data_IF_816022655709
#
_entry.id   IF_816022655709
#
_cell.length_a   1.000
_cell.length_b   1.000
_cell.length_c   1.000
_cell.angle_alpha   90.00
_cell.angle_beta   90.00
_cell.angle_gamma   90.00
#
_symmetry.space_group_name_H-M   'P 1'
#
loop_
_entity.id
_entity.type
_entity.pdbx_description
1 polymer ?
#
# COMPACT_ATOMS: atom_id res chain seq x y z
N UNK A 1 -38.17 -20.19 -42.67
CA UNK A 1 -38.64 -19.85 -40.91
C UNK A 1 -36.82 -20.18 -40.74
N UNK A 2 -35.75 -19.70 -41.40
CA UNK A 2 -34.78 -20.54 -41.48
C UNK A 2 -33.57 -19.39 -41.21
N UNK A 3 -33.42 -18.09 -40.53
CA UNK A 3 -32.97 -17.19 -40.67
C UNK A 3 -32.20 -17.16 -39.19
N UNK A 4 -33.49 -17.42 -37.96
CA UNK A 4 -33.33 -17.06 -36.80
C UNK A 4 -32.02 -17.63 -36.02
N UNK A 5 -31.77 -19.04 -36.50
CA UNK A 5 -31.29 -20.00 -35.87
C UNK A 5 -29.96 -19.82 -35.63
N UNK A 6 -29.06 -19.21 -36.39
CA UNK A 6 -27.80 -19.10 -37.11
C UNK A 6 -27.16 -17.90 -36.61
N UNK A 7 -28.09 -17.00 -35.90
CA UNK A 7 -27.06 -15.81 -35.46
C UNK A 7 -27.19 -16.18 -33.53
N UNK A 8 -27.59 -16.82 -32.96
CA UNK A 8 -27.44 -17.41 -31.61
C UNK A 8 -25.95 -18.19 -31.26
N UNK A 9 -25.89 -18.61 -32.73
CA UNK A 9 -24.46 -19.98 -32.18
C UNK A 9 -23.14 -19.21 -32.53
N UNK A 10 -23.48 -17.76 -32.99
CA UNK A 10 -22.24 -16.61 -32.88
C UNK A 10 -22.06 -15.80 -31.77
N UNK A 11 -23.04 -15.41 -31.12
CA UNK A 11 -22.52 -15.27 -29.42
C UNK A 11 -21.87 -16.15 -28.44
N UNK A 12 -22.28 -17.05 -28.93
CA UNK A 12 -22.20 -18.43 -27.49
C UNK A 12 -20.80 -18.51 -27.65
N UNK A 13 -20.21 -18.93 -28.85
CA UNK A 13 -18.67 -18.89 -28.92
C UNK A 13 -17.17 -17.17 -28.86
N UNK A 14 -18.18 -16.51 -29.29
CA UNK A 14 -17.68 -15.00 -28.48
C UNK A 14 -17.56 -14.53 -27.19
N UNK A 15 -18.54 -15.26 -26.62
CA UNK A 15 -18.28 -15.39 -24.75
C UNK A 15 -17.99 -16.15 -24.40
N UNK A 16 -17.71 -17.68 -24.67
CA UNK A 16 -16.75 -18.45 -24.18
C UNK A 16 -15.52 -17.79 -24.37
N UNK A 17 -15.09 -17.33 -25.69
CA UNK A 17 -13.69 -16.85 -25.59
C UNK A 17 -13.30 -15.35 -24.99
N UNK A 18 -14.62 -14.67 -24.97
CA UNK A 18 -14.34 -13.16 -23.67
C UNK A 18 -14.42 -13.73 -22.51
N UNK A 19 -15.17 -14.51 -21.66
CA UNK A 19 -14.60 -15.27 -20.56
C UNK A 19 -13.58 -16.13 -20.13
N UNK A 20 -12.95 -16.72 -21.19
CA UNK A 20 -11.21 -17.14 -21.12
C UNK A 20 -10.61 -16.22 -21.46
N UNK A 21 -10.26 -14.99 -21.81
CA UNK A 21 -9.52 -13.58 -22.53
C UNK A 21 -9.69 -12.93 -21.32
N UNK A 22 -11.00 -12.59 -20.44
CA UNK A 22 -11.16 -11.99 -19.06
C UNK A 22 -10.06 -12.44 -18.05
N UNK A 23 -10.06 -13.75 -17.71
CA UNK A 23 -9.31 -14.17 -16.98
C UNK A 23 -7.84 -14.42 -17.30
N UNK A 24 -7.47 -14.06 -18.21
CA UNK A 24 -5.92 -13.93 -18.65
C UNK A 24 -5.66 -12.44 -18.68
N UNK A 25 -6.18 -11.44 -18.82
CA UNK A 25 -6.25 -10.09 -18.74
C UNK A 25 -6.00 -9.53 -17.48
N UNK A 26 -7.27 -10.26 -16.19
CA UNK A 26 -7.46 -10.26 -15.07
C UNK A 26 -5.73 -10.41 -14.49
N UNK A 27 -4.94 -10.88 -14.83
CA UNK A 27 -3.53 -11.45 -14.31
C UNK A 27 -2.68 -10.57 -14.86
N UNK A 28 -2.73 -9.86 -16.16
CA UNK A 28 -1.81 -8.96 -16.54
C UNK A 28 -2.08 -7.57 -16.10
N UNK A 29 -2.85 -6.88 -15.43
CA UNK A 29 -3.70 -5.33 -15.27
C UNK A 29 -3.30 -5.29 -13.89
N UNK A 30 -2.79 -6.43 -12.62
CA UNK A 30 -3.00 -6.04 -11.66
C UNK A 30 -1.42 -4.91 -11.05
N UNK A 31 -0.93 -4.28 -12.18
CA UNK A 31 0.35 -3.45 -11.48
C UNK A 31 0.09 -2.19 -11.72
N UNK A 32 -1.35 -1.49 -11.72
CA UNK A 32 -1.94 -0.33 -11.03
C UNK A 32 -3.34 -0.31 -10.87
N UNK A 33 -3.28 0.14 -9.66
CA UNK A 33 -4.75 0.80 -8.51
C UNK A 33 -6.26 1.25 -9.05
N UNK A 34 -6.59 0.48 -7.72
CA UNK A 34 -8.24 1.15 -7.58
C UNK A 34 -9.03 -0.21 -8.08
N UNK A 35 -9.74 -1.15 -6.96
CA UNK A 35 -10.85 -0.89 -6.70
C UNK A 35 -11.76 -1.47 -7.89
N UNK A 36 -12.77 -2.28 -7.49
CA UNK A 36 -14.38 -2.84 -7.83
C UNK A 36 -14.34 -4.17 -8.63
N UNK A 37 -13.33 -4.45 -9.17
CA UNK A 37 -13.70 -5.34 -10.54
C UNK A 37 -14.56 -7.07 -9.68
N UNK A 38 -14.11 -7.52 -8.81
CA UNK A 38 -13.69 -9.01 -8.47
C UNK A 38 -15.55 -9.29 -8.04
N UNK A 39 -16.33 -8.30 -7.27
CA UNK A 39 -17.38 -8.59 -7.04
C UNK A 39 -18.29 -8.65 -7.96
N UNK A 40 -18.36 -8.08 -9.70
CA UNK A 40 -19.26 -8.09 -10.65
C UNK A 40 -18.94 -9.74 -11.40
N UNK A 41 -17.68 -10.56 -11.18
CA UNK A 41 -17.54 -12.04 -11.52
C UNK A 41 -17.92 -12.50 -11.04
N UNK A 42 -18.41 -12.87 -9.96
CA UNK A 42 -19.19 -13.85 -9.27
C UNK A 42 -20.68 -13.75 -9.32
N UNK A 43 -21.69 -12.67 -9.59
CA UNK A 43 -22.75 -12.66 -9.65
C UNK A 43 -23.17 -12.92 -11.22
N UNK A 44 -22.19 -12.88 -12.45
CA UNK A 44 -22.56 -13.72 -13.47
C UNK A 44 -22.61 -15.10 -13.68
N UNK A 45 -21.86 -15.86 -12.71
CA UNK A 45 -21.69 -17.31 -12.83
C UNK A 45 -23.41 -17.90 -12.39
N UNK A 46 -24.25 -17.29 -11.90
CA UNK A 46 -25.40 -17.72 -11.38
C UNK A 46 -26.62 -17.46 -12.33
N UNK A 47 -26.29 -16.80 -13.67
CA UNK A 47 -27.31 -16.73 -14.52
C UNK A 47 -27.21 -17.18 -15.63
N UNK A 48 -26.30 -18.77 -15.86
CA UNK A 48 -26.28 -19.65 -16.95
C UNK A 48 -26.94 -20.74 -16.69
N UNK A 49 -27.94 -20.84 -15.46
CA UNK A 49 -28.32 -21.87 -14.73
C UNK A 49 -30.17 -22.19 -15.44
N UNK A 50 -30.25 -21.58 -16.56
CA UNK A 50 -31.63 -21.91 -17.19
C UNK A 50 -31.44 -22.02 -19.04
N UNK A 51 -30.81 -23.59 -19.37
CA UNK A 51 -31.30 -23.36 -20.60
C UNK A 51 -31.20 -25.21 -20.84
N UNK A 52 -32.72 -25.35 -20.12
CA UNK A 52 -32.75 -27.15 -20.85
C UNK A 52 -32.71 -27.20 -21.80
N UNK A 53 -31.93 -27.98 -22.15
CA UNK A 53 -31.50 -28.78 -23.74
C UNK A 53 -30.26 -29.43 -23.71
N UNK A 54 -30.69 -30.96 -23.64
CA UNK A 54 -29.93 -32.20 -23.75
C UNK A 54 -28.67 -32.45 -24.90
N UNK A 55 -28.21 -31.20 -25.24
CA UNK A 55 -27.19 -31.39 -26.16
C UNK A 55 -25.89 -31.86 -25.94
N UNK A 56 -24.93 -32.45 -27.12
CA UNK A 56 -23.81 -32.56 -27.30
C UNK A 56 -22.82 -31.09 -26.82
N UNK A 57 -23.60 -30.31 -27.38
CA UNK A 57 -22.95 -29.05 -27.45
C UNK A 57 -23.18 -28.15 -25.94
N UNK A 58 -24.02 -28.66 -24.97
CA UNK A 58 -23.95 -28.27 -23.56
C UNK A 58 -22.93 -29.36 -22.60
N UNK A 59 -22.67 -30.51 -23.20
CA UNK A 59 -21.76 -31.29 -22.26
C UNK A 59 -20.52 -30.54 -22.87
N UNK A 60 -19.87 -30.26 -24.04
CA UNK A 60 -18.88 -29.75 -24.55
C UNK A 60 -17.93 -28.29 -23.58
N UNK A 61 -19.55 -27.61 -23.82
CA UNK A 61 -19.36 -26.49 -23.01
C UNK A 61 -18.87 -26.37 -21.73
N UNK A 62 -19.66 -27.39 -20.73
CA UNK A 62 -19.44 -27.74 -19.34
C UNK A 62 -18.09 -28.39 -19.16
N UNK A 63 -17.71 -29.16 -19.81
CA UNK A 63 -16.17 -29.71 -19.95
C UNK A 63 -14.99 -28.67 -20.19
N UNK A 64 -15.06 -27.79 -21.02
CA UNK A 64 -14.41 -26.89 -21.49
C UNK A 64 -13.97 -25.59 -20.54
N UNK A 65 -15.51 -25.47 -19.48
CA UNK A 65 -15.06 -24.58 -18.63
C UNK A 65 -14.78 -25.23 -17.40
N UNK A 66 -15.57 -26.21 -17.17
CA UNK A 66 -14.45 -26.76 -16.00
C UNK A 66 -12.86 -27.60 -16.22
N UNK A 67 -12.75 -27.44 -17.04
CA UNK A 67 -11.06 -27.86 -17.46
C UNK A 67 -10.35 -26.47 -17.60
N UNK A 68 -10.74 -25.34 -17.93
CA UNK A 68 -9.90 -24.14 -17.39
C UNK A 68 -10.09 -23.96 -15.84
N UNK A 69 -11.29 -24.00 -15.18
CA UNK A 69 -11.07 -23.79 -13.87
C UNK A 69 -10.14 -24.85 -12.91
N UNK A 70 -10.21 -26.09 -13.34
CA UNK A 70 -8.74 -26.91 -13.05
C UNK A 70 -7.69 -26.61 -13.32
N UNK A 71 -7.47 -25.84 -14.75
CA UNK A 71 -5.93 -25.14 -14.95
C UNK A 71 -5.93 -24.17 -14.34
N UNK A 72 -6.69 -23.49 -14.44
CA UNK A 72 -6.25 -22.12 -13.42
C UNK A 72 -6.33 -22.02 -11.78
N UNK A 73 -6.96 -22.83 -11.54
CA UNK A 73 -7.18 -23.44 -10.40
C UNK A 73 -5.49 -22.87 -9.19
N UNK A 74 -4.41 -23.89 -10.06
CA UNK A 74 -2.68 -23.91 -9.63
C UNK A 74 -2.44 -22.76 -9.28
N UNK A 75 -2.77 -22.26 -10.55
CA UNK A 75 -2.42 -20.82 -10.61
C UNK A 75 -2.52 -19.72 -10.07
N UNK A 76 -3.42 -19.59 -9.57
CA UNK A 76 -4.11 -18.87 -8.32
C UNK A 76 -3.77 -18.78 -7.09
N UNK A 77 -3.30 -20.27 -6.69
CA UNK A 77 -2.78 -20.63 -5.38
C UNK A 77 -1.37 -20.28 -5.44
N UNK A 78 -0.18 -20.12 -6.77
CA UNK A 78 0.64 -19.80 -5.93
C UNK A 78 0.92 -17.73 -5.92
N UNK A 79 -0.32 -17.47 -6.67
CA UNK A 79 0.13 -15.96 -6.49
C UNK A 79 -1.14 -15.03 -4.70
N UNK A 80 -1.54 -16.34 -4.16
CA UNK A 80 -1.45 -15.81 -2.55
C UNK A 80 -0.85 -15.82 -2.01
N UNK A 81 0.20 -16.61 -2.19
CA UNK A 81 2.06 -16.77 -1.11
C UNK A 81 3.09 -15.77 -1.40
N UNK A 82 2.68 -14.86 -0.53
CA UNK A 82 3.86 -13.95 -0.40
C UNK A 82 4.85 -13.69 0.70
N UNK A 83 5.82 -13.92 0.55
CA UNK A 83 6.87 -13.88 1.50
C UNK A 83 7.41 -12.30 1.98
N UNK A 84 7.57 -11.90 3.18
CA UNK A 84 7.59 -10.76 3.79
C UNK A 84 9.20 -11.05 4.44
N UNK A 85 9.86 -10.18 4.58
CA UNK A 85 10.85 -9.82 5.39
C UNK A 85 11.54 -10.09 6.67
N UNK A 86 12.34 -10.25 7.42
CA UNK A 86 12.46 -9.88 8.62
C UNK A 86 12.83 -8.64 8.99
N UNK A 87 12.98 -7.56 8.32
CA UNK A 87 13.24 -6.19 8.48
C UNK A 87 11.78 -5.65 8.09
N UNK A 88 10.78 -6.54 7.53
CA UNK A 88 9.63 -6.02 7.21
C UNK A 88 8.38 -5.97 8.02
N UNK A 89 7.76 -5.28 8.07
CA UNK A 89 6.26 -5.97 8.79
C UNK A 89 4.96 -5.25 7.57
N UNK A 90 4.40 -6.23 8.11
CA UNK A 90 2.93 -6.44 6.89
C UNK A 90 1.66 -5.94 7.44
N UNK A 91 1.27 -5.04 7.17
CA UNK A 91 -0.29 -4.37 8.14
C UNK A 91 -0.78 -4.73 6.96
N UNK A 92 -2.07 -5.68 7.48
CA UNK A 92 -3.34 -6.55 6.64
C UNK A 92 -4.50 -5.77 7.08
N UNK A 93 -5.53 -5.10 6.07
CA UNK A 93 -6.55 -4.50 6.32
C UNK A 93 -7.74 -5.62 5.32
N UNK A 94 -8.65 -6.06 6.32
CA UNK A 94 -9.71 -6.71 5.26
C UNK A 94 -11.05 -5.99 5.82
N UNK A 95 -11.38 -5.86 4.36
CA UNK A 95 -12.78 -5.37 4.47
C UNK A 95 -13.06 -3.92 5.02
N UNK A 96 -11.87 -3.12 5.14
CA UNK A 96 -11.10 -1.84 5.74
C UNK A 96 -11.14 -1.82 7.21
N UNK A 97 -11.04 -3.41 7.73
CA UNK A 97 -10.85 -3.59 9.43
C UNK A 97 -9.22 -3.57 9.34
N UNK A 98 -8.58 -2.87 10.29
CA UNK A 98 -7.46 -3.96 10.75
C UNK A 98 -7.77 -5.24 11.45
N UNK A 99 -6.82 -6.04 10.98
CA UNK A 99 -6.41 -7.58 11.41
C UNK A 99 -6.28 -7.68 13.02
N UNK A 100 -7.24 -8.45 13.66
CA UNK A 100 -7.03 -8.56 15.23
C UNK A 100 -5.41 -9.01 15.65
N UNK A 101 -4.75 -9.07 14.64
CA UNK A 101 -3.66 -9.82 15.16
C UNK A 101 -2.54 -8.65 14.99
N UNK A 102 -2.90 -7.72 14.39
CA UNK A 102 -1.63 -6.21 14.30
C UNK A 102 -0.81 -6.28 13.09
N UNK A 103 0.46 -6.24 13.45
CA UNK A 103 1.14 -5.89 12.13
C UNK A 103 1.77 -7.46 12.44
N UNK A 104 1.80 -8.34 11.27
CA UNK A 104 2.10 -9.97 11.22
C UNK A 104 3.13 -9.58 11.15
N UNK A 105 4.21 -10.43 11.85
CA UNK A 105 5.47 -10.62 11.84
C UNK A 105 6.65 -11.65 10.17
N UNK A 106 7.91 -11.54 10.72
CA UNK A 106 8.43 -12.19 8.99
C UNK A 106 7.49 -13.49 8.85
N UNK A 107 7.60 -14.02 7.72
CA UNK A 107 7.48 -15.65 7.17
C UNK A 107 6.65 -15.32 6.39
N UNK A 108 5.68 -16.43 5.77
CA UNK A 108 4.55 -16.78 4.66
C UNK A 108 3.85 -16.36 5.49
N UNK A 109 2.85 -15.67 4.27
CA UNK A 109 1.63 -15.13 4.54
C UNK A 109 1.04 -15.62 3.22
N UNK A 110 -0.64 -15.69 3.37
CA UNK A 110 -1.55 -15.98 2.49
C UNK A 110 -2.44 -15.12 3.01
N UNK A 111 -2.69 -14.22 1.61
CA UNK A 111 -3.44 -12.69 1.56
C UNK A 111 -4.18 -12.89 -0.21
N UNK A 112 -5.26 -13.12 0.28
CA UNK A 112 -6.65 -12.45 -0.84
C UNK A 112 -6.43 -11.83 -1.22
N UNK A 113 -6.01 -11.70 -2.94
CA UNK A 113 -5.70 -10.45 -4.11
C UNK A 113 -6.93 -9.16 -3.88
N UNK A 114 -8.45 -10.26 -3.86
CA UNK A 114 -9.24 -8.99 -3.64
C UNK A 114 -10.15 -8.80 -2.52
N UNK A 115 -9.89 -9.20 -1.27
CA UNK A 115 -10.61 -9.07 -0.40
C UNK A 115 -9.47 -8.21 0.82
N UNK A 116 -7.95 -8.52 0.61
CA UNK A 116 -7.42 -8.24 1.60
C UNK A 116 -6.03 -6.95 0.89
N UNK A 117 -6.02 -5.67 1.58
CA UNK A 117 -5.22 -4.97 1.20
C UNK A 117 -4.03 -5.28 2.12
N UNK A 118 -2.46 -4.92 1.86
CA UNK A 118 -1.52 -5.54 2.81
C UNK A 118 -0.24 -4.53 2.51
N UNK A 119 0.06 -3.62 3.34
CA UNK A 119 1.01 -2.51 3.14
C UNK A 119 2.01 -3.00 3.83
N UNK A 120 3.50 -3.37 3.25
CA UNK A 120 4.58 -3.30 3.97
C UNK A 120 5.35 -2.38 4.70
N UNK A 121 6.36 -2.32 6.17
CA UNK A 121 6.86 -1.35 6.58
C UNK A 121 7.72 -1.72 6.75
N UNK A 122 9.23 -0.97 6.29
CA UNK A 122 10.47 -0.66 6.89
C UNK A 122 10.86 -0.69 7.98
N UNK A 123 10.98 -1.91 8.87
CA UNK A 123 11.13 -0.90 10.55
C UNK A 123 12.84 -0.92 10.79
N UNK A 124 13.57 -0.47 9.72
CA UNK A 124 15.07 0.44 9.47
C UNK A 124 15.20 1.42 9.66
N UNK A 125 16.54 1.92 10.14
CA UNK A 125 16.60 3.24 10.50
C UNK A 125 16.92 4.01 9.00
N UNK A 126 15.79 4.72 9.02
CA UNK A 126 15.86 5.99 7.27
C UNK A 126 16.09 7.13 7.96
N UNK A 127 16.71 7.74 6.84
CA UNK A 127 16.75 9.14 6.50
C UNK A 127 16.25 9.66 5.63
N UNK A 128 16.16 11.27 5.93
CA UNK A 128 15.43 12.32 5.00
C UNK A 128 15.92 13.55 5.48
N UNK A 129 16.52 14.37 4.20
CA UNK A 129 16.96 15.43 3.92
C UNK A 129 16.22 16.48 4.59
N UNK A 130 16.15 17.69 5.28
CA UNK A 130 15.09 18.70 5.73
C UNK A 130 15.74 20.13 5.10
N UNK A 131 14.74 20.69 3.54
CA UNK A 131 15.10 21.73 2.12
C UNK A 131 15.56 22.40 3.00
N UNK A 132 16.67 23.33 2.81
CA UNK A 132 17.71 24.13 3.70
C UNK A 132 16.84 25.28 3.85
N UNK A 133 16.53 26.23 5.09
CA UNK A 133 15.20 26.89 5.65
C UNK A 133 16.37 28.31 5.32
N UNK A 134 15.34 29.23 4.97
CA UNK A 134 15.73 30.44 5.03
C UNK A 134 14.72 31.02 5.99
N UNK A 135 15.53 31.89 7.08
CA UNK A 135 15.03 32.60 8.21
C UNK A 135 15.83 33.35 8.85
N UNK A 136 15.20 34.31 9.66
CA UNK A 136 15.25 35.65 10.10
C UNK A 136 15.36 34.93 12.14
N UNK A 137 17.02 35.01 12.30
CA UNK A 137 17.26 35.00 13.95
C UNK A 137 16.79 36.23 14.20
N UNK A 138 17.06 35.89 15.75
CA UNK A 138 16.25 36.82 16.78
C UNK A 138 17.51 37.90 16.73
N UNK A 139 18.55 37.88 15.80
CA UNK A 139 19.53 39.28 16.17
C UNK A 139 19.33 40.14 14.89
N UNK A 140 18.36 39.35 14.03
CA UNK A 140 18.11 40.20 12.84
C UNK A 140 18.83 40.19 11.41
N UNK A 141 19.42 38.44 11.69
CA UNK A 141 20.43 38.24 10.39
C UNK A 141 19.57 37.08 9.86
N UNK A 142 20.05 36.92 8.37
CA UNK A 142 19.28 36.10 7.80
C UNK A 142 20.27 34.59 7.81
N UNK A 143 20.04 33.61 7.87
CA UNK A 143 20.66 32.48 8.01
C UNK A 143 19.79 31.40 7.33
N UNK A 144 20.40 30.64 6.34
CA UNK A 144 20.18 29.85 5.88
C UNK A 144 21.23 28.20 5.93
N UNK A 145 19.82 27.42 6.81
CA UNK A 145 20.60 25.95 7.86
C UNK A 145 19.51 24.80 7.14
N UNK A 146 20.53 24.05 6.41
CA UNK A 146 20.10 22.73 6.34
C UNK A 146 19.91 21.11 7.61
N UNK A 147 19.45 20.11 7.50
CA UNK A 147 19.30 19.50 8.59
C UNK A 147 18.94 17.98 8.35
N UNK A 148 18.90 17.03 8.88
CA UNK A 148 19.15 15.63 8.34
C UNK A 148 18.47 14.74 9.47
N UNK A 149 17.55 14.05 9.62
CA UNK A 149 16.66 13.48 10.59
C UNK A 149 16.86 11.77 10.30
N UNK A 150 17.10 10.92 11.64
CA UNK A 150 17.66 9.80 11.18
C UNK A 150 16.37 9.46 12.12
N UNK A 151 15.51 8.43 11.31
CA UNK A 151 14.13 7.92 12.79
C UNK A 151 13.94 6.19 11.93
N UNK A 152 13.57 5.45 12.80
CA UNK A 152 12.81 4.39 12.57
C UNK A 152 11.07 4.08 12.84
N UNK A 153 10.65 3.24 11.84
CA UNK A 153 9.30 2.85 12.55
C UNK A 153 9.36 2.08 13.83
N UNK A 154 8.41 2.56 14.58
CA UNK A 154 8.44 1.61 16.40
C UNK A 154 7.46 0.68 16.12
N UNK A 155 6.21 1.25 15.32
CA UNK A 155 4.74 0.75 15.55
C UNK A 155 4.27 0.34 14.01
N UNK A 156 4.67 -0.21 13.22
CA UNK A 156 3.79 -0.27 11.80
C UNK A 156 2.70 -0.12 11.27
N UNK A 157 1.72 -1.43 12.70
CA UNK A 157 0.50 -1.05 12.65
C UNK A 157 -0.39 0.62 12.88
N UNK A 158 0.53 1.70 13.88
CA UNK A 158 -0.26 2.55 14.59
C UNK A 158 0.34 3.45 12.86
N UNK A 159 1.62 3.16 12.10
CA UNK A 159 1.68 4.16 11.07
C UNK A 159 1.27 4.20 10.27
N UNK A 160 0.14 3.19 9.80
CA UNK A 160 -0.66 3.06 8.67
C UNK A 160 -1.71 3.63 9.14
N UNK A 161 -2.39 3.32 10.32
CA UNK A 161 -3.98 3.27 10.83
C UNK A 161 -3.90 5.07 11.41
N UNK A 162 -2.98 5.91 12.07
CA UNK A 162 -3.28 6.95 12.36
C UNK A 162 -3.01 8.13 11.50
N UNK A 163 -1.95 8.10 10.44
CA UNK A 163 -2.09 9.09 9.17
C UNK A 163 -1.68 8.22 8.22
N UNK A 164 -2.05 9.09 6.79
CA UNK A 164 -2.06 8.60 5.36
C UNK A 164 -0.76 8.02 4.89
N UNK A 165 0.15 9.04 4.92
CA UNK A 165 1.86 9.08 4.99
C UNK A 165 2.63 9.90 6.35
N UNK A 166 2.80 8.69 7.32
CA UNK A 166 3.68 9.21 8.25
C UNK A 166 5.05 10.08 8.01
N UNK A 167 5.92 9.75 7.13
CA UNK A 167 6.93 9.91 6.64
C UNK A 167 6.91 11.54 5.55
N UNK A 168 5.91 11.84 5.46
CA UNK A 168 5.50 13.61 4.76
C UNK A 168 4.97 14.11 5.34
N UNK A 169 4.00 13.53 6.39
CA UNK A 169 3.75 14.41 7.65
C UNK A 169 5.27 14.76 8.86
N UNK A 170 6.05 13.96 8.70
CA UNK A 170 7.55 14.39 9.38
C UNK A 170 8.19 14.71 9.19
N UNK A 171 8.34 15.10 7.58
CA UNK A 171 9.20 16.12 6.89
C UNK A 171 9.00 17.27 7.21
N UNK A 172 7.34 17.31 6.81
CA UNK A 172 6.74 19.13 7.37
C UNK A 172 6.84 19.32 8.92
N UNK A 173 6.67 18.74 9.98
CA UNK A 173 6.97 18.72 11.50
C UNK A 173 8.39 19.22 11.25
N UNK A 174 9.41 18.20 10.86
CA UNK A 174 11.01 18.72 11.47
C UNK A 174 11.34 20.01 10.03
N UNK A 175 10.48 20.60 8.97
CA UNK A 175 11.00 22.11 8.28
C UNK A 175 10.32 23.36 9.38
N UNK A 176 9.25 22.66 10.40
CA UNK A 176 8.51 23.65 11.00
C UNK A 176 9.49 24.16 12.28
N UNK A 177 9.33 22.56 13.12
CA UNK A 177 10.05 22.95 13.76
C UNK A 177 11.93 23.42 14.19
N UNK A 178 12.27 23.12 12.86
CA UNK A 178 13.79 24.17 12.80
C UNK A 178 13.30 25.14 12.10
N UNK A 179 12.28 26.07 11.61
CA UNK A 179 11.95 27.38 11.30
C UNK A 179 11.57 28.17 12.66
N UNK A 180 10.96 26.84 13.72
CA UNK A 180 10.71 27.87 15.01
C UNK A 180 11.80 28.04 15.86
N UNK A 181 12.97 27.07 15.72
CA UNK A 181 14.19 26.58 17.28
C UNK A 181 15.17 27.97 16.09
N UNK A 182 15.59 27.96 14.64
CA UNK A 182 16.04 29.25 14.34
C UNK A 182 15.74 30.64 15.09
N UNK A 183 14.54 30.64 15.09
CA UNK A 183 13.85 32.12 14.87
C UNK A 183 13.77 32.73 16.28
N UNK A 184 13.87 31.75 17.15
CA UNK A 184 14.11 31.82 19.03
C UNK A 184 15.51 32.19 19.27
N UNK A 185 16.64 31.86 18.38
CA UNK A 185 18.42 31.47 19.05
C UNK A 185 18.61 32.75 17.89
N UNK A 186 19.46 33.19 18.72
CA UNK A 186 20.84 34.45 18.30
C UNK A 186 22.07 33.44 17.39
N UNK A 187 22.43 34.29 16.49
CA UNK A 187 23.32 33.61 15.73
C UNK A 187 24.51 32.98 16.21
N UNK A 188 24.96 33.47 17.18
CA UNK A 188 26.28 32.95 17.81
C UNK A 188 25.82 31.50 18.40
N UNK A 189 24.32 31.92 19.14
CA UNK A 189 23.84 30.43 20.03
C UNK A 189 24.18 29.22 18.84
N UNK A 190 23.47 29.82 17.67
CA UNK A 190 23.04 28.69 16.58
C UNK A 190 24.88 27.79 16.09
N UNK A 191 25.64 29.06 15.90
CA UNK A 191 27.09 28.66 15.87
C UNK A 191 27.66 27.64 17.13
N UNK A 192 27.79 28.09 17.99
CA UNK A 192 28.61 27.69 19.44
C UNK A 192 27.82 25.88 19.82
N UNK A 193 26.42 26.53 20.01
CA UNK A 193 25.50 25.47 20.70
C UNK A 193 24.71 24.20 20.02
N UNK A 194 25.23 24.16 18.56
CA UNK A 194 24.64 23.22 17.73
C UNK A 194 24.27 22.29 18.09
N UNK A 195 24.85 21.35 19.03
CA UNK A 195 24.34 19.68 19.36
C UNK A 195 23.18 19.79 20.17
N UNK A 196 23.56 21.15 21.05
CA UNK A 196 21.89 21.49 22.13
C UNK A 196 21.17 21.69 21.44
N UNK A 197 21.30 22.05 20.30
CA UNK A 197 19.81 22.51 19.52
C UNK A 197 19.49 21.05 18.60
N UNK A 198 20.34 20.39 17.79
CA UNK A 198 20.02 19.65 18.03
C UNK A 198 19.43 18.10 18.55
N UNK A 199 19.55 18.36 19.51
CA UNK A 199 19.05 17.34 20.51
C UNK A 199 18.06 18.01 21.12
N UNK A 200 17.23 19.57 21.37
CA UNK A 200 16.34 19.71 21.69
C UNK A 200 15.29 19.72 20.44
N UNK A 201 15.71 19.98 19.13
CA UNK A 201 15.08 19.78 18.07
C UNK A 201 14.75 17.87 17.63
N UNK A 202 15.44 17.01 18.00
CA UNK A 202 15.12 15.66 18.72
C UNK A 202 13.97 15.66 19.65
N UNK A 203 14.13 15.83 20.33
CA UNK A 203 13.00 15.99 21.81
C UNK A 203 11.51 16.44 21.17
N UNK A 204 11.43 17.02 20.73
CA UNK A 204 10.64 17.74 20.24
C UNK A 204 9.63 16.97 19.16
N UNK A 205 10.87 16.75 18.11
CA UNK A 205 10.35 15.84 16.93
C UNK A 205 10.04 14.40 17.47
N UNK A 206 10.31 13.68 18.78
CA UNK A 206 10.01 12.36 18.99
C UNK A 206 9.16 12.25 19.63
N UNK A 207 8.51 13.83 20.86
CA UNK A 207 7.12 13.55 21.50
C UNK A 207 5.71 13.50 20.55
N UNK A 208 6.01 14.96 19.49
CA UNK A 208 5.10 14.66 18.36
C UNK A 208 5.12 13.47 17.62
N UNK A 209 5.80 12.85 16.92
CA UNK A 209 6.08 11.45 16.59
C UNK A 209 5.67 10.21 16.75
N UNK A 210 5.86 10.54 18.43
CA UNK A 210 5.07 8.78 19.15
C UNK A 210 4.04 8.74 18.45
N UNK A 211 2.94 9.56 18.26
CA UNK A 211 1.38 9.15 18.13
C UNK A 211 1.59 8.81 16.39
N UNK A 212 2.65 9.03 15.39
CA UNK A 212 2.55 8.55 14.63
C UNK A 212 2.85 7.53 14.22
N UNK A 213 3.78 5.99 15.42
CA UNK A 213 4.69 5.10 15.67
C UNK A 213 5.98 5.37 15.15
N UNK A 214 6.26 6.70 15.19
CA UNK A 214 7.53 6.97 14.73
C UNK A 214 8.60 7.05 15.74
N UNK A 215 9.87 6.68 16.02
CA UNK A 215 10.48 7.01 16.82
C UNK A 215 12.43 7.60 16.13
N UNK A 216 12.17 9.12 16.66
CA UNK A 216 13.37 9.62 16.01
C UNK A 216 14.56 9.51 16.89
N UNK A 217 15.36 8.67 16.21
CA UNK A 217 16.68 8.25 16.87
C UNK A 217 17.86 9.13 16.76
N UNK A 218 18.25 10.32 16.12
CA UNK A 218 19.34 11.70 15.60
C UNK A 218 18.76 12.37 14.92
N UNK A 219 19.02 13.92 15.43
CA UNK A 219 18.89 14.88 14.33
C UNK A 219 20.53 15.87 14.02
N UNK A 220 20.91 16.17 12.90
CA UNK A 220 21.89 16.38 12.45
C UNK A 220 21.72 17.72 12.32
N UNK A 221 22.56 19.12 12.63
CA UNK A 221 22.97 20.42 11.53
C UNK A 221 23.59 20.59 11.33
#
# INVERSE_FOLDING_TARGET
MEKSMSTKRRLMCTAVFNITFSFIVLVSTTTDTNHIHCIHFVIFYTETNEAGGQGLCNWALTGLSVGLCVATFPLSLLFCIKVVQEYERAVIFRLGRLLHGGAKGPGIFFILPCIENYTKVDLRTLTFDVPPQEVLTKDSVTVSVDAVVYYRVQNATISVANVENAHHSTRLLAQTTLRNMLGTRNLHEILSDRETISTSMQSILDEATEAWGIKVERTEM
#
